data_IF_676686197587
#
_entry.id   IF_676686197587
#
_cell.length_a   1.000
_cell.length_b   1.000
_cell.length_c   1.000
_cell.angle_alpha   90.00
_cell.angle_beta   90.00
_cell.angle_gamma   90.00
#
_symmetry.space_group_name_H-M   'P 1'
#
loop_
_entity.id
_entity.type
_entity.pdbx_description
1 polymer ?
#
# COMPACT_ATOMS: atom_id res chain seq x y z
N UNK A 1 10.32 13.94 12.47
CA UNK A 1 9.46 13.33 11.50
C UNK A 1 8.09 12.22 11.98
N UNK A 2 8.48 11.12 12.49
CA UNK A 2 7.94 10.38 12.88
C UNK A 2 6.25 11.13 13.50
N UNK A 3 6.68 12.08 14.53
CA UNK A 3 5.48 12.80 15.08
C UNK A 3 4.80 13.17 14.01
N UNK A 4 5.23 13.92 12.92
CA UNK A 4 4.21 14.67 11.53
C UNK A 4 3.69 13.21 10.90
N UNK A 5 3.95 12.46 10.94
CA UNK A 5 3.91 10.78 10.15
C UNK A 5 2.17 10.76 11.05
N UNK A 6 2.54 10.54 12.63
CA UNK A 6 1.87 10.44 13.84
C UNK A 6 0.26 11.05 13.60
N UNK A 7 0.45 12.49 13.55
CA UNK A 7 -0.50 13.55 13.40
C UNK A 7 -0.98 13.37 11.72
N UNK A 8 -0.39 13.57 10.63
CA UNK A 8 -1.01 12.97 9.51
C UNK A 8 -1.85 11.72 9.26
N UNK A 9 -1.20 10.47 10.00
CA UNK A 9 -2.12 9.42 10.21
C UNK A 9 -3.23 9.54 11.06
N UNK A 10 -3.33 10.17 12.04
CA UNK A 10 -4.77 10.79 13.06
C UNK A 10 -5.33 11.19 12.29
N UNK A 11 -5.41 12.58 11.38
CA UNK A 11 -6.32 13.08 10.59
C UNK A 11 -6.38 12.17 9.11
N UNK A 12 -5.75 11.25 8.95
CA UNK A 12 -6.05 10.97 7.53
C UNK A 12 -7.13 9.97 7.55
N UNK A 13 -6.69 8.94 8.88
CA UNK A 13 -7.68 7.92 8.87
C UNK A 13 -9.25 7.48 8.49
N UNK A 14 -9.71 8.48 9.29
CA UNK A 14 -10.89 9.03 9.39
C UNK A 14 -11.34 8.70 7.68
N UNK A 15 -11.16 9.42 7.18
CA UNK A 15 -11.29 9.80 6.07
C UNK A 15 -10.61 8.60 4.92
N UNK A 16 -9.73 8.32 5.00
CA UNK A 16 -9.18 7.23 4.32
C UNK A 16 -9.49 5.83 4.51
N UNK A 17 -10.70 5.90 5.06
CA UNK A 17 -10.72 3.69 5.65
C UNK A 17 -11.73 3.18 4.83
N UNK A 18 -12.62 4.06 3.89
CA UNK A 18 -13.35 3.68 2.76
C UNK A 18 -12.80 3.22 2.10
N UNK A 19 -11.55 3.65 1.75
CA UNK A 19 -11.00 3.83 0.30
C UNK A 19 -9.71 2.41 0.55
N UNK A 20 -9.07 2.63 2.02
CA UNK A 20 -8.14 1.02 2.37
C UNK A 20 -9.11 -0.04 2.13
N UNK A 21 -10.16 -0.03 3.01
CA UNK A 21 -11.28 -0.81 2.88
C UNK A 21 -11.37 -1.75 1.68
N UNK A 22 -11.87 -0.86 0.95
CA UNK A 22 -11.80 -1.31 -1.07
C UNK A 22 -11.04 -1.93 -1.15
N UNK A 23 -9.84 -1.19 -1.09
CA UNK A 23 -8.68 -1.92 -1.66
C UNK A 23 -8.35 -3.48 -0.64
N UNK A 24 -8.37 -3.51 0.85
CA UNK A 24 -8.15 -4.67 1.25
C UNK A 24 -9.27 -6.08 0.49
N UNK A 25 -10.76 -5.52 0.33
CA UNK A 25 -11.55 -6.13 0.22
C UNK A 25 -11.44 -6.57 -1.71
N UNK A 26 -10.87 -5.63 -2.21
CA UNK A 26 -10.20 -6.26 -3.56
C UNK A 26 -9.51 -7.20 -3.69
N UNK A 27 -8.46 -7.15 -2.48
CA UNK A 27 -7.07 -8.12 -2.50
C UNK A 27 -7.70 -9.38 -2.37
N UNK A 28 -8.95 -9.61 -1.66
CA UNK A 28 -9.45 -11.29 -1.16
C UNK A 28 -9.85 -11.42 -2.07
N UNK A 29 -10.43 -10.88 -3.25
CA UNK A 29 -11.02 -11.43 -4.90
C UNK A 29 -11.04 -12.59 -5.15
N UNK A 30 -9.53 -12.82 -5.53
CA UNK A 30 -8.86 -13.95 -5.93
C UNK A 30 -9.44 -15.30 -5.41
N UNK A 31 -8.69 -15.12 -3.98
CA UNK A 31 -9.37 -15.93 -3.30
C UNK A 31 -10.70 -16.65 -3.01
N UNK A 32 -11.57 -15.74 -2.68
CA UNK A 32 -12.68 -16.27 -2.93
C UNK A 32 -13.17 -16.69 -4.32
N UNK A 33 -12.75 -16.16 -5.16
CA UNK A 33 -12.30 -16.80 -6.83
C UNK A 33 -12.41 -18.77 -6.66
N UNK A 34 -11.18 -18.74 -6.10
CA UNK A 34 -10.49 -19.92 -6.02
C UNK A 34 -11.16 -20.53 -5.52
N UNK A 35 -11.94 -20.49 -4.04
CA UNK A 35 -12.85 -21.17 -3.57
C UNK A 35 -14.50 -21.51 -3.88
N UNK A 36 -15.21 -20.29 -4.86
CA UNK A 36 -16.14 -20.64 -6.08
C UNK A 36 -15.71 -21.32 -7.03
N UNK A 37 -14.96 -21.32 -7.78
CA UNK A 37 -13.94 -22.61 -8.69
C UNK A 37 -14.10 -23.83 -8.53
N UNK A 38 -13.76 -23.77 -6.71
CA UNK A 38 -12.89 -25.35 -6.68
C UNK A 38 -11.28 -25.64 -7.04
N UNK A 39 -11.01 -24.22 -7.70
CA UNK A 39 -9.09 -24.30 -8.29
C UNK A 39 -8.72 -24.79 -7.28
N UNK A 40 -7.52 -25.68 -7.04
CA UNK A 40 -6.19 -25.71 -6.39
C UNK A 40 -6.07 -25.10 -5.82
N UNK A 41 -4.73 -25.17 -5.44
CA UNK A 41 -3.35 -24.36 -4.88
C UNK A 41 -2.06 -24.28 -6.05
N UNK A 42 -2.70 -24.67 -7.46
CA UNK A 42 -1.90 -25.03 -8.45
C UNK A 42 -1.57 -23.58 -9.32
N UNK A 43 -0.38 -23.19 -10.24
CA UNK A 43 -0.41 -21.92 -11.23
C UNK A 43 -1.25 -22.24 -12.62
N UNK A 44 -2.10 -23.39 -11.74
CA UNK A 44 -3.20 -23.93 -13.27
C UNK A 44 -4.50 -22.87 -13.00
N UNK A 45 -4.59 -22.10 -12.96
CA UNK A 45 -5.99 -21.15 -13.27
C UNK A 45 -6.53 -20.77 -14.31
N UNK A 46 -7.97 -20.88 -14.16
CA UNK A 46 -8.83 -20.41 -15.28
C UNK A 46 -8.50 -18.64 -15.36
N UNK A 47 -8.76 -18.82 -16.92
CA UNK A 47 -8.57 -17.85 -17.42
C UNK A 47 -9.80 -16.29 -16.33
N UNK A 48 -10.64 -17.16 -15.99
CA UNK A 48 -11.35 -16.10 -15.44
C UNK A 48 -11.02 -15.70 -14.04
N UNK A 49 -10.27 -16.62 -13.46
CA UNK A 49 -9.74 -16.06 -12.46
C UNK A 49 -8.20 -15.02 -12.36
N UNK A 50 -7.46 -15.52 -13.61
CA UNK A 50 -6.53 -14.17 -13.78
C UNK A 50 -7.20 -12.74 -14.27
N UNK A 51 -8.31 -12.73 -14.70
CA UNK A 51 -9.51 -11.65 -14.59
C UNK A 51 -9.31 -10.68 -13.62
N UNK A 52 -9.72 -11.71 -12.48
CA UNK A 52 -10.26 -11.41 -11.72
C UNK A 52 -9.22 -10.82 -10.75
N UNK A 53 -8.15 -11.62 -10.74
CA UNK A 53 -7.03 -11.53 -10.31
C UNK A 53 -6.28 -9.96 -10.99
N UNK A 54 -6.32 -9.71 -11.92
CA UNK A 54 -5.67 -8.25 -13.09
C UNK A 54 -6.71 -7.08 -12.13
N UNK A 55 -7.64 -7.17 -12.34
CA UNK A 55 -8.62 -6.40 -12.08
C UNK A 55 -8.89 -6.16 -10.82
N UNK A 56 -8.56 -7.10 -9.37
CA UNK A 56 -8.51 -6.59 -7.82
C UNK A 56 -7.38 -6.21 -7.88
N UNK A 57 -6.42 -6.45 -8.90
CA UNK A 57 -4.76 -5.56 -8.45
C UNK A 57 -5.09 -4.11 -8.93
N UNK A 58 -5.87 -3.48 -10.23
CA UNK A 58 -5.67 -2.40 -10.41
C UNK A 58 -6.81 -1.72 -9.58
N UNK A 59 -7.54 -2.29 -9.14
CA UNK A 59 -8.45 -1.22 -8.47
C UNK A 59 -7.99 -1.32 -7.06
N UNK A 60 -6.82 -2.46 -6.25
CA UNK A 60 -6.11 -1.87 -4.66
C UNK A 60 -5.05 -0.59 -5.35
N UNK A 61 -4.68 -0.66 -6.81
CA UNK A 61 -3.69 0.30 -6.88
C UNK A 61 -4.01 1.51 -7.04
N UNK A 62 -5.46 1.47 -7.86
CA UNK A 62 -6.51 3.04 -7.26
C UNK A 62 -6.49 3.43 -6.09
N UNK A 63 -7.34 2.51 -5.34
CA UNK A 63 -7.50 2.99 -4.12
C UNK A 63 -6.32 3.03 -3.37
N UNK A 64 -5.34 2.14 -2.71
CA UNK A 64 -4.42 3.09 -2.07
C UNK A 64 -3.36 4.53 -3.03
N UNK A 65 -3.77 4.49 -4.44
CA UNK A 65 -3.20 5.66 -5.10
C UNK A 65 -4.10 6.92 -4.55
N UNK A 66 -5.64 6.67 -4.65
CA UNK A 66 -6.21 7.74 -3.84
C UNK A 66 -6.41 8.24 -2.69
N UNK A 67 -5.75 7.22 -1.58
CA UNK A 67 -5.31 7.34 -0.20
C UNK A 67 -4.21 8.19 -0.32
N UNK A 68 -2.97 7.72 -1.14
CA UNK A 68 -1.97 8.89 -1.08
C UNK A 68 -2.31 9.79 -1.58
N UNK A 69 -3.81 10.74 -2.84
CA UNK A 69 -3.84 11.92 -2.72
C UNK A 69 -4.12 12.72 -1.89
N UNK A 70 -4.99 12.08 -1.02
CA UNK A 70 -5.80 12.66 0.33
C UNK A 70 -4.93 12.71 1.11
N UNK A 71 -3.97 12.17 1.93
CA UNK A 71 -2.66 12.12 2.75
C UNK A 71 -1.99 13.57 2.23
N UNK A 72 -1.73 13.36 0.60
CA UNK A 72 -1.10 14.80 0.24
C UNK A 72 -1.90 15.99 0.48
N UNK A 73 -3.33 16.33 0.49
CA UNK A 73 -3.70 17.04 0.24
C UNK A 73 -4.16 17.76 1.60
N UNK A 74 -4.40 16.66 2.13
CA UNK A 74 -4.67 17.01 4.21
C UNK A 74 -3.13 17.92 4.34
N UNK A 75 -1.57 17.21 4.07
CA UNK A 75 -0.41 17.76 4.44
C UNK A 75 -0.15 18.80 3.71
N UNK A 76 -1.09 19.48 2.98
CA UNK A 76 -0.75 20.60 2.09
C UNK A 76 -2.05 21.65 3.05
N UNK A 77 -3.06 21.15 3.41
CA UNK A 77 -4.09 21.78 4.14
C UNK A 77 -5.31 21.79 3.20
N UNK A 78 -5.22 21.14 2.34
CA UNK A 78 -6.55 21.18 1.54
C UNK A 78 -7.32 19.90 1.83
N UNK A 79 -8.81 19.76 1.68
CA UNK A 79 -9.58 18.59 1.31
C UNK A 79 -10.13 18.40 -0.16
N UNK A 80 -10.04 16.74 -0.40
CA UNK A 80 -9.52 16.32 -1.27
C UNK A 80 -10.99 15.35 -1.57
N UNK A 81 -11.87 15.00 -1.46
CA UNK A 81 -13.10 14.40 -1.60
C UNK A 81 -12.51 12.92 -2.21
N UNK A 82 -13.30 12.00 -1.41
CA UNK A 82 -12.71 10.38 -2.05
C UNK A 82 -13.03 9.81 -3.24
N UNK A 83 -13.94 10.52 -4.05
CA UNK A 83 -14.24 10.43 -5.48
C UNK A 83 -13.58 11.14 -6.53
N UNK A 84 -13.07 12.38 -6.04
CA UNK A 84 -12.20 13.02 -6.71
C UNK A 84 -10.92 12.50 -6.53
N UNK A 85 -10.42 12.26 -5.56
CA UNK A 85 -9.25 11.52 -5.55
C UNK A 85 -8.87 9.98 -5.82
N UNK A 86 -10.05 8.98 -6.17
CA UNK A 86 -10.26 7.88 -7.11
C UNK A 86 -10.12 8.48 -8.32
N UNK A 87 -10.87 9.14 -8.77
CA UNK A 87 -11.07 9.69 -10.05
C UNK A 87 -9.76 9.87 -11.09
N UNK A 88 -9.08 11.08 -10.17
CA UNK A 88 -7.70 11.45 -10.49
C UNK A 88 -6.77 9.97 -10.23
N UNK A 89 -6.69 9.06 -9.54
CA UNK A 89 -5.95 8.06 -8.86
C UNK A 89 -5.91 6.78 -10.37
N UNK A 90 -7.69 6.95 -10.69
CA UNK A 90 -7.72 6.06 -11.93
C UNK A 90 -7.49 6.20 -13.37
N UNK A 91 -7.42 7.76 -13.66
CA UNK A 91 -6.76 8.46 -14.41
C UNK A 91 -5.15 8.02 -14.81
N UNK A 92 -4.69 8.13 -13.55
CA UNK A 92 -2.99 7.90 -13.71
C UNK A 92 -2.71 6.94 -13.12
N UNK A 93 -3.74 4.92 -13.31
CA UNK A 93 -3.26 4.29 -13.17
C UNK A 93 -2.23 3.28 -14.83
N UNK A 94 -2.55 4.12 -15.66
CA UNK A 94 -1.51 3.53 -16.76
C UNK A 94 -0.18 3.81 -16.21
N UNK A 95 0.29 4.98 -16.12
CA UNK A 95 1.27 5.19 -15.24
C UNK A 95 2.04 4.89 -14.32
N UNK A 96 1.07 4.64 -13.05
CA UNK A 96 1.46 4.00 -11.74
C UNK A 96 1.91 2.51 -12.05
N UNK A 97 1.31 1.96 -13.32
CA UNK A 97 1.62 0.61 -13.11
C UNK A 97 2.80 0.48 -13.70
N UNK A 98 2.97 1.35 -14.94
CA UNK A 98 4.18 1.50 -15.75
C UNK A 98 5.47 2.03 -14.35
N UNK A 99 5.62 2.73 -13.64
CA UNK A 99 6.16 3.22 -12.47
C UNK A 99 6.42 1.87 -11.56
N UNK A 100 5.23 1.13 -11.18
CA UNK A 100 5.28 -0.66 -10.19
C UNK A 100 6.19 -1.18 -11.06
N UNK A 101 6.23 -1.33 -12.44
CA UNK A 101 7.24 -2.33 -13.12
C UNK A 101 8.09 -1.64 -13.09
N UNK A 102 8.67 -0.56 -13.47
CA UNK A 102 9.94 -0.34 -13.35
C UNK A 102 10.62 -0.30 -11.81
N UNK A 103 9.84 0.09 -10.75
CA UNK A 103 9.77 0.02 -9.20
C UNK A 103 9.89 -1.95 -9.11
N UNK A 104 9.56 -2.53 -9.35
CA UNK A 104 9.82 -3.94 -9.19
C UNK A 104 10.95 -4.12 -10.03
N UNK A 105 11.13 -4.53 -11.15
CA UNK A 105 12.10 -4.95 -12.04
C UNK A 105 13.75 -4.28 -11.46
N UNK A 106 13.66 -3.12 -10.84
CA UNK A 106 14.96 -2.41 -10.31
C UNK A 106 15.11 -3.45 -8.87
N UNK A 107 14.33 -3.84 -8.23
CA UNK A 107 13.68 -4.33 -6.61
C UNK A 107 14.57 -6.01 -7.21
N UNK A 108 13.30 -6.66 -8.07
CA UNK A 108 13.72 -7.83 -8.92
C UNK A 108 15.88 -8.30 -8.74
N UNK A 109 15.88 -7.27 -10.02
CA UNK A 109 17.51 -7.24 -10.17
C UNK A 109 18.31 -7.01 -9.47
N UNK A 110 18.08 -5.97 -8.36
CA UNK A 110 18.76 -5.67 -6.94
C UNK A 110 19.06 -6.92 -6.84
N UNK A 111 17.91 -7.55 -6.17
CA UNK A 111 17.80 -8.70 -5.29
C UNK A 111 18.73 -9.65 -5.78
N UNK A 112 18.58 -10.22 -7.30
CA UNK A 112 19.14 -11.15 -7.89
C UNK A 112 20.69 -10.72 -7.63
N UNK A 113 21.08 -10.00 -7.85
CA UNK A 113 22.69 -9.39 -7.97
C UNK A 113 23.18 -9.54 -6.46
N UNK A 114 22.54 -8.90 -5.25
CA UNK A 114 22.61 -9.12 -3.83
C UNK A 114 21.36 -8.63 -3.38
N UNK A 115 21.20 -9.13 -2.54
CA UNK A 115 20.26 -8.77 -1.19
C UNK A 115 20.07 -6.95 -0.88
N UNK A 116 21.44 -6.70 -0.67
CA UNK A 116 21.39 -5.37 -0.12
C UNK A 116 21.30 -4.25 -1.24
N UNK A 117 21.57 -4.16 -2.84
CA UNK A 117 21.47 -3.57 -3.60
C UNK A 117 19.68 -3.46 -4.08
N UNK A 118 18.78 -4.99 -3.25
CA UNK A 118 17.42 -4.99 -3.54
C UNK A 118 16.90 -3.50 -2.63
N UNK A 119 17.25 -4.23 -1.30
CA UNK A 119 16.86 -3.17 -0.51
C UNK A 119 17.45 -1.78 -0.24
N UNK A 120 18.71 -1.25 -1.07
CA UNK A 120 18.53 -0.47 -1.17
C UNK A 120 18.03 0.43 -2.49
N UNK A 121 17.14 -0.36 -3.71
CA UNK A 121 16.41 -0.02 -4.67
C UNK A 121 15.33 0.37 -4.24
N UNK A 122 14.51 -0.51 -3.08
CA UNK A 122 13.13 0.28 -2.18
C UNK A 122 13.81 1.73 -1.50
N UNK A 123 14.68 2.10 -1.04
CA UNK A 123 14.98 3.02 -0.27
C UNK A 123 14.89 3.96 -1.43
N UNK A 124 15.88 3.78 -2.20
CA UNK A 124 15.65 4.50 -4.04
C UNK A 124 14.49 5.18 -4.42
N UNK A 125 13.60 4.29 -4.56
CA UNK A 125 12.65 4.51 -5.11
C UNK A 125 11.51 4.47 -4.87
N UNK A 126 11.65 4.68 -3.11
CA UNK A 126 10.45 5.33 -2.05
C UNK A 126 9.55 6.30 -2.71
N UNK A 127 9.77 6.91 -3.05
CA UNK A 127 9.08 8.42 -3.51
C UNK A 127 8.91 8.38 -5.20
N UNK A 128 8.71 7.16 -6.20
CA UNK A 128 8.59 7.52 -7.78
C UNK A 128 7.33 7.64 -7.68
N UNK A 129 6.42 6.26 -6.28
CA UNK A 129 5.06 6.71 -7.50
C UNK A 129 4.25 8.12 -6.55
N UNK A 130 4.36 8.12 -5.69
CA UNK A 130 4.68 10.02 -5.04
C UNK A 130 4.80 10.57 -5.61
N UNK A 131 5.75 10.73 -6.77
CA UNK A 131 5.83 11.87 -7.50
C UNK A 131 5.17 11.78 -8.79
N UNK A 132 4.54 10.14 -9.17
CA UNK A 132 3.58 10.25 -9.96
C UNK A 132 2.72 10.75 -9.97
N UNK A 133 2.10 10.51 -8.52
CA UNK A 133 0.81 10.71 -8.17
C UNK A 133 0.47 12.51 -7.92
N UNK A 134 1.69 12.89 -7.48
CA UNK A 134 1.46 14.34 -6.84
C UNK A 134 2.31 15.43 -8.42
N UNK A 135 3.09 14.54 -9.02
CA UNK A 135 3.57 15.78 -9.42
C UNK A 135 3.48 15.64 -11.07
N UNK A 136 2.69 14.26 -11.56
CA UNK A 136 2.37 13.70 -12.86
C UNK A 136 3.19 13.18 -13.76
N UNK A 137 4.40 13.21 -13.40
CA UNK A 137 5.42 12.75 -13.78
C UNK A 137 5.40 11.30 -14.42
N UNK A 138 6.16 11.16 -15.38
CA UNK A 138 5.93 9.36 -16.39
C UNK A 138 6.82 8.56 -15.64
N UNK A 139 7.31 7.30 -15.67
CA UNK A 139 7.82 6.43 -14.56
C UNK A 139 9.02 6.70 -14.55
N UNK A 140 9.84 7.10 -15.30
CA UNK A 140 10.96 7.07 -15.80
C UNK A 140 12.38 8.44 -15.18
N UNK A 141 10.89 9.51 -15.27
CA UNK A 141 11.01 10.54 -14.66
C UNK A 141 10.96 10.75 -13.18
N UNK A 142 9.97 10.02 -12.62
CA UNK A 142 9.54 9.86 -11.16
C UNK A 142 10.76 8.91 -10.37
N UNK A 143 11.04 7.92 -11.18
CA UNK A 143 12.21 6.91 -10.45
C UNK A 143 13.32 7.83 -10.75
N UNK A 144 13.95 8.85 -11.00
CA UNK A 144 15.08 9.65 -11.62
C UNK A 144 14.87 10.71 -10.33
N UNK A 145 13.35 11.36 -10.19
CA UNK A 145 13.17 12.65 -9.39
C UNK A 145 13.42 11.81 -7.91
N UNK A 146 13.09 10.62 -7.87
CA UNK A 146 13.14 9.79 -6.08
C UNK A 146 14.82 9.52 -5.82
N UNK A 147 15.08 9.51 -6.83
CA UNK A 147 16.99 9.21 -6.38
C UNK A 147 17.15 10.07 -6.27
N UNK A 148 16.82 11.61 -7.03
CA UNK A 148 17.49 12.52 -6.48
C UNK A 148 17.17 13.39 -5.16
N UNK A 149 15.84 13.08 -4.82
CA UNK A 149 15.55 13.50 -3.59
C UNK A 149 15.89 12.74 -2.23
N UNK A 150 16.30 11.50 -2.47
CA UNK A 150 17.06 10.21 -1.83
C UNK A 150 18.47 10.72 -1.35
N UNK A 151 18.81 11.28 -2.62
CA UNK A 151 20.38 11.82 -2.52
C UNK A 151 21.35 12.34 -1.23
N UNK A 152 21.66 12.26 -0.35
CA UNK A 152 22.68 12.42 0.62
C UNK A 152 21.76 12.41 1.72
N UNK A 153 20.27 12.01 1.75
CA UNK A 153 19.67 11.80 2.76
C UNK A 153 18.92 9.81 3.01
N UNK A 154 19.89 9.21 2.38
CA UNK A 154 19.81 7.60 2.32
C UNK A 154 19.69 7.04 3.79
N UNK A 155 20.31 7.15 4.54
CA UNK A 155 20.45 6.55 6.05
C UNK A 155 19.50 6.76 6.58
N UNK A 156 19.29 8.16 6.83
CA UNK A 156 18.04 8.92 7.60
C UNK A 156 16.62 8.57 6.95
N UNK A 157 16.42 8.18 5.70
CA UNK A 157 15.63 8.00 4.87
C UNK A 157 15.49 6.04 5.26
N UNK A 158 16.36 5.97 4.74
CA UNK A 158 16.15 3.77 5.28
C UNK A 158 16.13 3.49 6.65
N UNK A 159 16.38 4.12 7.79
CA UNK A 159 16.25 4.46 9.21
C UNK A 159 14.66 4.51 9.48
N UNK A 160 13.78 5.94 8.82
CA UNK A 160 12.26 6.19 8.68
C UNK A 160 11.71 4.94 8.47
N UNK A 161 11.59 4.83 7.00
CA UNK A 161 11.45 3.68 6.06
C UNK A 161 11.19 2.12 7.11
N UNK A 162 12.61 1.87 7.38
CA UNK A 162 12.81 0.81 8.25
C UNK A 162 12.04 0.68 9.31
N UNK A 163 12.03 1.87 10.51
CA UNK A 163 11.43 1.86 12.06
C UNK A 163 9.79 1.47 11.40
N UNK A 164 9.29 2.24 10.16
CA UNK A 164 7.59 2.07 9.96
C UNK A 164 7.70 0.98 9.45
N UNK A 165 8.36 0.23 9.08
CA UNK A 165 8.14 -0.91 8.31
C UNK A 165 7.96 -2.48 9.01
N UNK A 166 8.61 -1.94 10.36
CA UNK A 166 9.44 -2.69 11.76
C UNK A 166 7.88 -2.88 12.59
N UNK A 167 7.35 -1.00 12.46
CA UNK A 167 5.87 -1.27 13.34
C UNK A 167 5.00 -1.62 12.83
N UNK A 168 5.18 -2.00 11.52
CA UNK A 168 3.84 -2.35 10.77
C UNK A 168 4.66 -4.12 10.67
N UNK A 169 4.89 -4.82 10.46
CA UNK A 169 5.26 -6.33 11.19
C UNK A 169 4.85 -6.35 12.39
N UNK A 170 5.52 -5.95 13.28
CA UNK A 170 5.30 -5.83 14.68
C UNK A 170 3.51 -5.75 15.02
N UNK A 171 2.67 -5.22 13.90
CA UNK A 171 1.05 -4.89 14.49
C UNK A 171 0.85 -6.47 13.70
N UNK A 172 1.18 -6.31 12.34
CA UNK A 172 0.84 -7.86 11.72
C UNK A 172 0.49 -9.08 12.41
N UNK A 173 1.95 -9.15 13.13
CA UNK A 173 2.60 -10.22 13.42
C UNK A 173 1.24 -10.51 14.89
N UNK A 174 0.96 -9.28 15.90
CA UNK A 174 0.09 -9.20 16.44
C UNK A 174 -1.50 -9.66 16.14
N UNK A 175 -1.69 -8.66 15.63
CA UNK A 175 -3.22 -9.10 14.93
C UNK A 175 -3.59 -10.52 14.32
N UNK A 176 -2.42 -11.05 13.71
CA UNK A 176 -2.65 -12.09 13.13
C UNK A 176 -2.37 -13.01 14.24
N UNK A 177 -1.65 -13.20 15.29
CA UNK A 177 -2.03 -14.08 16.35
C UNK A 177 -2.84 -13.86 17.41
N UNK A 178 -3.70 -12.66 17.52
CA UNK A 178 -5.08 -12.02 17.82
C UNK A 178 -6.32 -12.94 16.89
N UNK A 179 -5.90 -12.84 15.87
CA UNK A 179 -7.12 -13.25 15.08
C UNK A 179 -7.14 -15.25 15.15
N UNK A 180 -5.73 -15.41 15.41
CA UNK A 180 -5.49 -16.75 14.92
C UNK A 180 -6.35 -17.43 16.18
N UNK A 181 -5.97 -16.89 17.82
CA UNK A 181 -5.84 -17.40 18.60
C UNK A 181 -7.72 -17.13 18.90
N UNK A 182 -8.29 -16.40 18.60
CA UNK A 182 -9.93 -15.66 18.73
C UNK A 182 -10.52 -17.08 17.36
N UNK A 183 -10.01 -17.52 16.60
CA UNK A 183 -10.35 -18.28 15.87
C UNK A 183 -10.92 -19.79 16.19
N UNK A 184 -9.76 -20.05 16.63
CA UNK A 184 -9.23 -21.23 17.57
C UNK A 184 -9.98 -21.45 18.98
N UNK A 185 -10.38 -20.31 19.51
CA UNK A 185 -11.73 -20.00 20.62
C UNK A 185 -13.10 -19.76 20.27
N UNK A 186 -13.32 -19.81 19.32
CA UNK A 186 -14.82 -19.69 18.47
C UNK A 186 -14.78 -20.97 17.91
N UNK A 187 -14.45 -21.98 17.84
CA UNK A 187 -14.09 -23.68 17.43
C UNK A 187 -14.60 -23.68 15.81
N UNK A 188 -14.90 -25.20 15.36
CA UNK A 188 -15.36 -25.18 14.21
C UNK A 188 -16.82 -24.26 14.22
N UNK A 189 -17.78 -24.88 15.03
CA UNK A 189 -19.31 -24.63 15.17
C UNK A 189 -19.50 -23.22 14.97
N UNK A 190 -18.40 -21.96 14.69
CA UNK A 190 -19.12 -20.89 14.49
C UNK A 190 -19.79 -20.48 13.26
N UNK A 191 -20.82 -19.81 13.73
CA UNK A 191 -22.08 -19.53 12.73
C UNK A 191 -21.32 -18.98 11.75
N UNK A 192 -21.50 -19.08 10.03
CA UNK A 192 -21.23 -18.61 8.98
C UNK A 192 -20.94 -16.81 9.12
N UNK A 193 -22.11 -16.04 9.49
CA UNK A 193 -22.05 -14.99 9.99
C UNK A 193 -20.83 -14.72 11.43
N UNK A 194 -20.31 -14.98 12.15
CA UNK A 194 -19.58 -15.03 12.74
C UNK A 194 -18.01 -14.83 12.32
N UNK A 195 -17.96 -15.68 11.64
CA UNK A 195 -16.87 -16.05 10.71
C UNK A 195 -16.67 -15.04 9.77
N UNK A 196 -18.36 -14.26 8.92
CA UNK A 196 -17.92 -13.38 7.97
C UNK A 196 -17.74 -12.06 8.55
N UNK A 197 -17.95 -11.76 9.94
CA UNK A 197 -17.40 -10.49 10.70
C UNK A 197 -16.20 -10.30 11.06
N UNK A 198 -15.74 -11.48 11.32
CA UNK A 198 -14.18 -11.59 11.92
C UNK A 198 -13.27 -11.36 11.04
N UNK A 199 -13.70 -11.90 9.84
CA UNK A 199 -12.71 -11.52 8.21
C UNK A 199 -13.06 -10.08 7.79
N UNK A 200 -14.17 -9.25 8.05
CA UNK A 200 -14.16 -7.99 7.59
C UNK A 200 -13.49 -7.31 8.83
N UNK A 201 -13.82 -7.63 10.25
CA UNK A 201 -13.04 -6.95 11.05
C UNK A 201 -11.35 -7.09 10.92
N UNK A 202 -11.04 -7.91 10.80
CA UNK A 202 -9.39 -8.30 10.45
C UNK A 202 -8.53 -7.85 9.40
N UNK A 203 -9.80 -7.64 7.89
CA UNK A 203 -9.81 -6.81 6.83
C UNK A 203 -9.44 -5.65 7.09
N UNK A 204 -10.26 -4.87 7.74
CA UNK A 204 -10.30 -3.44 8.48
C UNK A 204 -8.51 -2.93 8.96
N UNK A 205 -8.78 -4.17 10.27
CA UNK A 205 -7.15 -4.18 10.95
C UNK A 205 -5.87 -4.21 10.03
N UNK A 206 -5.81 -4.79 8.62
CA UNK A 206 -4.87 -4.83 7.90
C UNK A 206 -4.98 -3.67 7.11
N UNK A 207 -5.91 -2.68 6.93
CA UNK A 207 -6.10 -1.38 6.04
C UNK A 207 -5.30 -0.48 6.89
N UNK A 208 -5.36 -0.50 8.09
CA UNK A 208 -4.18 0.46 8.75
C UNK A 208 -3.00 0.29 9.00
N UNK A 209 -2.23 -0.56 8.76
CA UNK A 209 -0.81 -0.43 8.67
C UNK A 209 -0.27 0.27 7.40
N UNK A 210 -0.82 -0.23 6.13
CA UNK A 210 -1.02 0.38 4.57
C UNK A 210 -0.61 1.67 5.04
N UNK A 211 -2.26 2.00 5.05
CA UNK A 211 -2.30 3.94 5.76
C UNK A 211 -1.54 4.18 6.45
N UNK A 212 -0.63 3.88 7.35
CA UNK A 212 0.15 4.03 8.12
C UNK A 212 1.63 4.82 7.10
N UNK A 213 2.20 3.25 6.58
CA UNK A 213 3.17 3.56 5.47
C UNK A 213 2.83 4.34 4.49
N UNK A 214 1.91 4.63 3.83
CA UNK A 214 1.77 5.52 3.09
C UNK A 214 1.68 7.10 3.43
N UNK A 215 1.70 7.50 5.18
CA UNK A 215 1.73 8.53 5.47
C UNK A 215 2.33 9.03 6.08
N UNK A 216 3.49 7.68 6.23
CA UNK A 216 5.02 7.74 6.67
C UNK A 216 5.62 8.56 5.22
N UNK A 217 5.47 7.91 3.86
CA UNK A 217 6.27 8.17 3.03
C UNK A 217 5.55 9.62 2.62
N UNK A 218 4.51 9.83 2.64
CA UNK A 218 4.08 11.45 2.04
C UNK A 218 4.61 12.36 2.96
N UNK A 219 4.71 12.16 4.63
CA UNK A 219 5.24 13.08 5.28
C UNK A 219 6.62 13.18 5.10
N UNK A 220 7.56 12.42 4.59
CA UNK A 220 8.63 12.13 4.52
C UNK A 220 9.08 13.09 2.72
N UNK A 221 7.87 12.87 1.88
CA UNK A 221 8.35 13.63 0.99
C UNK A 221 7.95 15.17 0.78
N UNK A 222 7.14 15.72 1.65
CA UNK A 222 6.58 16.53 2.13
C UNK A 222 7.75 17.78 2.78
N UNK A 223 8.38 16.91 4.18
CA UNK A 223 9.69 17.29 4.40
C UNK A 223 10.76 17.65 3.74
N UNK A 224 11.17 16.73 2.64
CA UNK A 224 12.02 16.85 1.93
C UNK A 224 12.10 17.91 0.93
N UNK A 225 10.86 18.31 0.44
CA UNK A 225 10.10 19.29 -0.49
C UNK A 225 10.56 20.44 0.03
N UNK A 226 9.95 21.00 1.02
CA UNK A 226 9.82 21.97 1.92
C UNK A 226 10.97 22.35 2.63
N UNK A 227 12.04 21.92 2.49
CA UNK A 227 13.57 21.73 2.98
C UNK A 227 14.38 22.41 1.76
N UNK A 228 15.12 23.81 1.46
CA UNK A 228 15.47 24.59 0.65
C UNK A 228 16.84 24.00 0.23
#
# INVERSE_FOLDING_TARGET
MLAATWSLFQVSWPSCLPLALLAVCATGAPGAESIRSGEGRGLDHSAEWWGVYFASALLTLACYGAVMLRQQALANGTALRAFDALRRSVLLLPVSVACAIVTLAAVVLGTVLLVLPGLAAIVWLCFAWTAVLSEGLGPLQAARRSIALVRGRFLQLAAILGAALAAVLVFLLLAGIFFGVAMSIAGQDASGVALAVSRVLFLALLSLPVMYLSATVVSAYQAIIRQP
#
